data_IF_232405742939
#
_entry.id   IF_232405742939
#
_cell.length_a   1.000
_cell.length_b   1.000
_cell.length_c   1.000
_cell.angle_alpha   90.00
_cell.angle_beta   90.00
_cell.angle_gamma   90.00
#
_symmetry.space_group_name_H-M   'P 1'
#
loop_
_entity.id
_entity.type
_entity.pdbx_description
1 polymer ?
#
# COMPACT_ATOMS: atom_id res chain seq x y z
N UNK A 1 -2.36 -30.42 -13.54
CA UNK A 1 -3.08 -29.51 -13.06
C UNK A 1 -2.08 -28.36 -12.93
N UNK A 2 -2.99 -27.51 -14.23
CA UNK A 2 -2.04 -26.18 -14.13
C UNK A 2 -3.24 -24.99 -13.07
N UNK A 3 -1.85 -24.70 -11.96
CA UNK A 3 -2.40 -23.89 -11.16
C UNK A 3 -2.58 -22.48 -11.67
N UNK A 4 -3.44 -21.68 -12.22
CA UNK A 4 -3.27 -20.22 -12.71
C UNK A 4 -3.82 -19.66 -11.14
N UNK A 5 -2.65 -19.07 -10.98
CA UNK A 5 -2.56 -18.06 -9.80
C UNK A 5 -3.22 -16.64 -10.90
N UNK A 6 -4.08 -16.03 -10.66
CA UNK A 6 -4.65 -15.44 -11.09
C UNK A 6 -4.42 -13.99 -10.28
N UNK A 7 -3.20 -13.93 -10.36
CA UNK A 7 -2.62 -12.36 -9.93
C UNK A 7 -2.99 -11.23 -11.11
N UNK A 8 -3.92 -10.40 -9.95
CA UNK A 8 -4.22 -8.96 -10.62
C UNK A 8 -2.97 -7.88 -10.86
N UNK A 9 -2.67 -7.89 -12.04
CA UNK A 9 -1.93 -7.25 -12.54
C UNK A 9 -2.35 -5.74 -12.84
N UNK A 10 -2.02 -4.86 -11.93
CA UNK A 10 -2.43 -3.22 -12.28
C UNK A 10 -1.04 -2.97 -12.30
N UNK A 11 -0.11 -3.02 -12.41
CA UNK A 11 1.46 -2.62 -12.73
C UNK A 11 1.62 -0.95 -12.37
N UNK A 12 1.25 -1.19 -10.88
CA UNK A 12 1.28 0.15 -10.08
C UNK A 12 2.86 0.42 -9.99
N UNK A 13 3.72 1.72 -10.20
CA UNK A 13 4.65 2.25 -9.82
C UNK A 13 4.69 3.73 -9.62
N UNK A 14 5.40 4.28 -8.33
CA UNK A 14 5.72 5.34 -8.03
C UNK A 14 7.11 5.64 -8.51
N UNK A 15 7.50 6.77 -9.22
CA UNK A 15 8.33 7.01 -9.55
C UNK A 15 9.08 8.85 -9.48
N UNK A 16 10.10 8.99 -8.85
CA UNK A 16 10.76 10.04 -8.14
C UNK A 16 11.73 10.12 -8.46
N UNK A 17 12.06 11.31 -7.93
CA UNK A 17 13.80 11.49 -8.23
C UNK A 17 14.60 10.82 -7.58
N UNK A 18 14.28 10.78 -6.20
CA UNK A 18 15.19 9.63 -5.46
C UNK A 18 14.69 8.38 -4.81
N UNK A 19 13.63 8.22 -5.88
CA UNK A 19 13.34 6.29 -5.79
C UNK A 19 12.28 5.90 -6.93
N UNK A 20 11.88 4.58 -6.87
CA UNK A 20 11.20 4.00 -7.17
C UNK A 20 10.78 2.98 -6.51
N UNK A 21 9.40 2.84 -7.17
CA UNK A 21 8.72 1.54 -6.45
C UNK A 21 7.86 1.24 -7.53
N UNK A 22 7.76 -0.49 -7.67
CA UNK A 22 6.90 -1.31 -8.51
C UNK A 22 6.37 -2.49 -7.39
N UNK A 23 5.03 -2.32 -7.44
CA UNK A 23 4.00 -3.36 -7.35
C UNK A 23 4.30 -4.97 -7.50
N UNK A 24 4.38 -5.24 -8.98
CA UNK A 24 4.36 -6.09 -9.75
C UNK A 24 5.54 -6.81 -9.73
N UNK A 25 6.55 -6.02 -9.67
CA UNK A 25 8.22 -6.51 -9.02
C UNK A 25 8.31 -6.64 -7.50
N UNK A 26 7.14 -6.46 -6.45
CA UNK A 26 7.65 -6.42 -4.96
C UNK A 26 8.79 -5.95 -4.66
N UNK A 27 9.50 -5.10 -5.60
CA UNK A 27 10.51 -4.37 -5.64
C UNK A 27 10.68 -2.71 -5.40
N UNK A 28 11.66 -2.18 -4.60
CA UNK A 28 11.96 -0.78 -4.18
C UNK A 28 13.44 -0.49 -4.47
N UNK A 29 13.56 0.89 -4.80
CA UNK A 29 15.06 1.28 -4.81
C UNK A 29 14.83 2.77 -4.26
N UNK A 30 15.87 3.43 -3.09
CA UNK A 30 15.31 4.65 -2.25
C UNK A 30 17.04 4.99 -2.17
N UNK A 31 17.58 5.75 -2.77
CA UNK A 31 18.60 6.62 -3.01
C UNK A 31 18.90 6.92 -1.30
N UNK A 32 20.26 6.92 -1.20
CA UNK A 32 20.82 6.77 0.38
C UNK A 32 19.78 5.85 1.35
N UNK A 33 18.66 5.28 0.67
CA UNK A 33 18.64 4.32 1.95
C UNK A 33 18.78 2.69 1.92
N UNK A 34 18.51 2.19 0.23
CA UNK A 34 18.52 1.11 -0.46
C UNK A 34 20.26 0.65 -0.07
N UNK A 35 20.40 -0.75 0.24
CA UNK A 35 21.79 -1.44 0.87
C UNK A 35 22.67 -1.30 0.30
N UNK A 36 22.06 -1.26 -1.78
CA UNK A 36 22.90 -1.10 -2.89
C UNK A 36 22.61 -0.45 -3.78
N UNK A 37 23.72 0.16 -4.19
CA UNK A 37 23.32 1.16 -5.11
C UNK A 37 23.10 0.56 -6.88
N UNK A 38 21.78 1.06 -7.66
CA UNK A 38 21.16 0.66 -8.88
C UNK A 38 20.84 -0.77 -8.67
N UNK A 39 20.36 -1.12 -7.22
CA UNK A 39 20.19 -2.66 -7.59
C UNK A 39 18.53 -2.42 -6.76
N UNK A 40 18.08 -3.09 -7.47
CA UNK A 40 16.19 -3.14 -6.59
C UNK A 40 16.81 -4.45 -5.59
N UNK A 41 15.70 -4.36 -4.21
CA UNK A 41 15.36 -4.82 -2.95
C UNK A 41 13.75 -5.04 -2.96
N UNK A 42 13.36 -5.92 -1.84
CA UNK A 42 12.26 -6.20 -1.49
C UNK A 42 11.48 -4.86 -1.02
N UNK A 43 10.10 -5.06 -1.30
CA UNK A 43 9.55 -3.80 -0.46
C UNK A 43 8.98 -3.78 0.57
N UNK A 44 8.95 -5.30 1.11
CA UNK A 44 8.15 -5.22 2.53
C UNK A 44 9.18 -4.51 3.40
N UNK A 45 9.98 -4.74 3.65
CA UNK A 45 10.41 -3.88 5.20
C UNK A 45 9.99 -2.29 5.05
N UNK A 46 10.81 -1.40 3.98
CA UNK A 46 9.75 -0.45 3.25
C UNK A 46 7.97 -0.44 4.09
N UNK A 47 7.42 -1.18 3.35
CA UNK A 47 6.12 -1.20 3.72
C UNK A 47 5.52 -1.58 4.82
N UNK A 48 6.18 -2.25 5.62
CA UNK A 48 5.75 -2.55 7.30
C UNK A 48 6.14 -1.26 7.60
N UNK A 49 7.26 -0.60 7.44
CA UNK A 49 7.95 0.47 8.49
C UNK A 49 6.85 1.96 8.07
N UNK A 50 6.56 1.63 6.75
CA UNK A 50 5.95 2.92 6.44
C UNK A 50 4.31 2.65 6.76
N UNK A 51 3.70 1.86 7.32
CA UNK A 51 2.36 1.59 6.87
C UNK A 51 1.13 2.83 7.46
N UNK A 52 0.57 2.82 6.67
CA UNK A 52 -0.26 4.34 7.60
C UNK A 52 -1.11 4.13 8.58
N UNK A 53 -0.60 4.82 9.61
CA UNK A 53 -1.83 4.77 10.79
C UNK A 53 -2.58 4.35 11.28
N UNK A 54 -3.67 4.42 10.05
CA UNK A 54 -5.03 4.51 10.19
C UNK A 54 -5.12 3.04 9.75
N UNK A 55 -4.47 1.79 9.17
CA UNK A 55 -4.25 0.91 9.04
C UNK A 55 -4.26 0.52 10.49
N UNK A 56 -3.24 0.74 11.15
CA UNK A 56 -2.40 -0.11 12.37
C UNK A 56 -3.97 0.31 13.43
N UNK A 57 -4.12 1.25 13.08
CA UNK A 57 -5.62 1.91 14.34
C UNK A 57 -6.80 0.36 14.17
N UNK A 58 -6.92 0.30 13.39
CA UNK A 58 -8.24 -0.81 12.62
C UNK A 58 -7.74 -2.43 12.30
N UNK A 59 -6.64 -2.40 12.03
CA UNK A 59 -6.25 -3.79 11.76
C UNK A 59 -6.88 -4.77 12.54
N UNK A 60 -7.30 -4.95 13.80
CA UNK A 60 -7.58 -5.96 14.76
C UNK A 60 -9.71 -5.94 14.20
N UNK A 61 -10.01 -4.99 13.49
CA UNK A 61 -11.65 -4.85 13.53
C UNK A 61 -11.72 -5.46 12.05
N UNK A 62 -10.56 -5.93 11.23
CA UNK A 62 -10.92 -5.45 9.46
C UNK A 62 -10.32 -7.03 9.30
N UNK A 63 -10.23 -8.44 10.03
CA UNK A 63 -9.89 -9.60 9.75
C UNK A 63 -10.41 -10.43 8.86
N UNK A 64 -10.31 -10.23 7.67
CA UNK A 64 -10.77 -11.36 6.64
C UNK A 64 -10.84 -11.50 5.19
N UNK A 65 -10.92 -9.67 5.09
CA UNK A 65 -11.37 -9.36 3.07
C UNK A 65 -10.82 -8.44 2.84
N UNK A 66 -9.51 -7.83 1.94
CA UNK A 66 -9.09 -7.16 1.35
C UNK A 66 -9.79 -6.09 1.28
N UNK A 67 -10.76 -6.18 -0.06
CA UNK A 67 -11.90 -5.68 -0.83
C UNK A 67 -12.60 -4.63 0.45
N UNK A 68 -13.22 -5.70 1.79
CA UNK A 68 -14.14 -4.55 2.52
C UNK A 68 -13.20 -3.70 3.06
N UNK A 69 -12.04 -3.73 3.24
CA UNK A 69 -11.29 -2.28 4.07
C UNK A 69 -11.05 -1.35 3.49
N UNK A 70 -11.05 -1.27 2.21
CA UNK A 70 -10.78 -0.30 1.50
C UNK A 70 -12.32 0.47 1.09
N UNK A 71 -13.36 -0.14 1.32
CA UNK A 71 -14.73 -0.03 1.29
C UNK A 71 -14.91 1.01 2.41
N UNK A 72 -14.70 0.80 3.76
CA UNK A 72 -14.48 0.79 5.54
C UNK A 72 -14.07 2.05 5.07
N UNK A 73 -13.01 2.20 4.81
CA UNK A 73 -12.00 3.50 4.73
C UNK A 73 -12.93 4.45 4.44
N UNK A 74 -13.04 4.33 2.89
CA UNK A 74 -13.56 5.11 1.87
C UNK A 74 -14.94 5.56 2.53
N UNK A 75 -15.99 4.90 3.05
CA UNK A 75 -16.94 5.23 3.80
C UNK A 75 -17.15 5.74 5.18
N UNK A 76 -15.65 5.54 5.92
CA UNK A 76 -15.52 6.13 7.12
C UNK A 76 -15.27 7.75 6.78
N UNK A 77 -14.16 7.96 5.90
CA UNK A 77 -14.07 9.12 5.22
C UNK A 77 -15.25 10.24 4.70
N UNK A 78 -15.47 9.80 4.15
CA UNK A 78 -17.15 10.07 4.01
C UNK A 78 -18.25 10.66 5.56
N UNK A 79 -18.16 9.59 6.09
CA UNK A 79 -19.11 10.25 7.16
C UNK A 79 -18.47 10.79 8.00
N UNK A 80 -17.19 10.82 8.39
CA UNK A 80 -16.63 12.08 9.23
C UNK A 80 -16.30 13.22 8.81
N UNK A 81 -16.00 13.32 7.62
CA UNK A 81 -16.10 14.68 6.32
C UNK A 81 -17.38 15.39 6.95
N UNK A 82 -18.81 14.38 6.60
CA UNK A 82 -20.24 15.20 6.96
C UNK A 82 -20.24 15.69 8.23
N UNK A 83 -19.95 14.99 9.38
CA UNK A 83 -19.95 15.38 10.29
C UNK A 83 -19.18 16.34 11.18
N UNK A 84 -17.85 16.62 10.51
CA UNK A 84 -17.22 17.73 10.97
C UNK A 84 -17.32 19.08 9.53
N UNK A 85 -18.13 18.97 8.92
CA UNK A 85 -18.62 19.84 7.62
C UNK A 85 -17.54 20.24 6.86
N UNK A 86 -16.45 19.77 6.51
CA UNK A 86 -15.56 19.78 5.51
C UNK A 86 -15.56 18.83 4.31
N UNK A 87 -14.84 19.40 3.62
CA UNK A 87 -14.50 18.87 2.32
C UNK A 87 -14.10 17.44 2.58
N UNK A 88 -14.33 16.56 1.71
CA UNK A 88 -13.72 15.25 1.05
C UNK A 88 -12.37 15.60 0.42
#
# INVERSE_FOLDING_TARGET
MIQFTKTLLLNFRVQGTQGLWMKDNKSIYIEGKSPKDHKWESDEAYLKENDHPLWKRFETRLQGQVMEVWIFFFARAFIEALKDRIPL
#
